data_IF_367914510685
#
_entry.id   IF_367914510685
#
_cell.length_a   1.000
_cell.length_b   1.000
_cell.length_c   1.000
_cell.angle_alpha   90.00
_cell.angle_beta   90.00
_cell.angle_gamma   90.00
#
_symmetry.space_group_name_H-M   'P 1'
#
loop_
_entity.id
_entity.type
_entity.pdbx_description
1 polymer ?
#
# COMPACT_ATOMS: atom_id res chain seq x y z
N UNK A 1 3.15 8.43 26.28
CA UNK A 1 2.14 8.13 25.55
C UNK A 1 2.14 9.64 24.37
N UNK A 2 3.28 10.47 24.29
CA UNK A 2 3.35 11.17 23.03
C UNK A 2 4.83 10.58 22.48
N UNK A 3 5.43 10.27 23.28
CA UNK A 3 7.03 9.83 22.99
C UNK A 3 7.05 8.40 22.05
N UNK A 4 6.10 7.77 21.88
CA UNK A 4 6.20 6.68 20.76
C UNK A 4 6.46 6.83 19.56
N UNK A 5 5.27 8.01 19.07
CA UNK A 5 5.32 8.52 17.68
C UNK A 5 6.69 9.49 16.94
N UNK A 6 7.30 10.10 18.35
CA UNK A 6 8.16 10.81 18.01
C UNK A 6 9.27 10.43 17.88
N UNK A 7 9.41 8.85 18.11
CA UNK A 7 10.92 8.24 17.88
C UNK A 7 10.51 7.15 16.50
N UNK A 8 9.44 7.61 15.49
CA UNK A 8 9.56 7.55 14.55
C UNK A 8 9.19 8.55 13.66
N UNK A 9 9.48 9.50 13.63
CA UNK A 9 9.48 10.80 12.87
C UNK A 9 10.73 10.63 11.66
N UNK A 10 11.50 10.53 11.99
CA UNK A 10 12.88 10.52 10.62
C UNK A 10 12.38 9.33 10.06
N UNK A 11 11.55 8.13 10.44
CA UNK A 11 11.42 7.11 9.28
C UNK A 11 9.95 7.46 8.62
N UNK A 12 9.01 8.38 9.36
CA UNK A 12 7.88 8.76 8.65
C UNK A 12 8.17 9.66 7.55
N UNK A 13 9.24 10.52 7.67
CA UNK A 13 9.84 12.03 7.31
C UNK A 13 10.16 10.87 5.86
N UNK A 14 10.94 10.09 5.74
CA UNK A 14 11.71 9.34 4.94
C UNK A 14 10.65 8.62 3.80
N UNK A 15 9.65 7.71 4.65
CA UNK A 15 8.48 6.90 3.87
C UNK A 15 8.05 7.76 3.36
N UNK A 16 7.23 8.94 3.85
CA UNK A 16 6.07 9.98 2.95
C UNK A 16 6.96 9.83 2.00
N UNK A 17 7.90 10.76 1.80
CA UNK A 17 8.70 11.32 0.48
C UNK A 17 9.16 10.03 -0.41
N UNK A 18 9.69 8.84 -0.12
CA UNK A 18 10.10 7.83 -0.88
C UNK A 18 8.60 7.39 -1.44
N UNK A 19 7.27 7.16 -0.47
CA UNK A 19 5.89 6.23 -1.25
C UNK A 19 5.39 7.48 -2.10
N UNK A 20 5.69 8.76 -1.63
CA UNK A 20 5.14 10.15 -3.16
C UNK A 20 6.11 9.82 -4.01
N UNK A 21 7.30 10.20 -4.33
CA UNK A 21 8.16 10.02 -5.18
C UNK A 21 7.94 8.36 -5.78
N UNK A 22 7.59 7.21 -5.44
CA UNK A 22 7.44 6.33 -6.28
C UNK A 22 6.01 5.90 -6.62
N UNK A 23 5.17 6.91 -5.88
CA UNK A 23 3.66 7.08 -6.56
C UNK A 23 3.58 8.08 -7.60
N UNK A 24 4.23 8.98 -7.85
CA UNK A 24 4.49 9.41 -9.15
C UNK A 24 5.26 9.00 -10.21
N UNK A 25 6.57 7.92 -10.51
CA UNK A 25 7.27 7.46 -11.01
C UNK A 25 6.45 6.33 -11.58
N UNK A 26 5.36 5.34 -10.94
CA UNK A 26 4.23 4.69 -10.95
C UNK A 26 3.26 5.25 -12.15
N UNK A 27 2.61 5.88 -12.12
CA UNK A 27 1.59 6.93 -12.81
C UNK A 27 2.35 7.48 -13.71
N UNK A 28 3.89 8.22 -14.10
CA UNK A 28 4.72 7.70 -15.02
C UNK A 28 5.13 6.77 -15.94
N UNK A 29 5.52 5.62 -14.73
CA UNK A 29 5.15 4.13 -16.08
C UNK A 29 3.96 3.93 -16.81
N UNK A 30 2.72 4.29 -15.79
CA UNK A 30 1.30 3.71 -17.07
C UNK A 30 0.72 4.92 -17.79
N UNK A 31 1.77 6.13 -17.79
CA UNK A 31 1.48 6.80 -18.97
C UNK A 31 2.00 6.82 -20.14
N UNK A 32 3.61 6.43 -20.08
CA UNK A 32 4.07 6.11 -20.84
C UNK A 32 3.50 4.40 -21.59
N UNK A 33 2.47 3.60 -21.40
CA UNK A 33 2.53 2.38 -21.77
C UNK A 33 0.97 1.94 -21.73
N UNK A 34 0.10 3.16 -21.54
CA UNK A 34 -1.27 3.27 -21.25
C UNK A 34 -2.34 2.67 -22.22
N UNK A 35 -2.00 3.04 -23.88
CA UNK A 35 -2.92 1.58 -24.08
C UNK A 35 -2.74 0.30 -24.35
N UNK A 36 -1.72 -0.06 -23.79
CA UNK A 36 -1.05 -1.66 -23.34
C UNK A 36 -1.62 -1.86 -22.45
N UNK A 37 -1.73 -1.21 -21.34
CA UNK A 37 -1.99 -1.56 -20.00
C UNK A 37 -3.95 -2.07 -19.93
N UNK A 38 -4.44 -0.63 -21.25
CA UNK A 38 -5.81 -0.85 -21.58
C UNK A 38 -5.89 -2.13 -22.25
N UNK A 39 -5.19 -2.81 -22.81
CA UNK A 39 -5.85 -4.39 -22.97
C UNK A 39 -5.58 -5.01 -22.56
N UNK A 40 -5.53 -5.17 -21.49
CA UNK A 40 -5.36 -5.97 -19.92
C UNK A 40 -6.02 -5.73 -19.39
N UNK A 41 -7.13 -7.00 -18.80
CA UNK A 41 -8.11 -6.80 -17.92
C UNK A 41 -7.84 -6.66 -16.72
N UNK A 42 -6.87 -6.87 -16.28
CA UNK A 42 -6.11 -6.89 -14.77
C UNK A 42 -5.06 -5.99 -14.56
N UNK A 43 -4.61 -5.51 -15.45
CA UNK A 43 -3.44 -4.75 -15.05
C UNK A 43 -4.23 -3.36 -14.28
N UNK A 44 -5.20 -2.57 -14.95
CA UNK A 44 -5.29 -1.36 -14.37
C UNK A 44 -5.71 -1.10 -12.92
N UNK A 45 -6.85 -2.62 -12.52
CA UNK A 45 -7.26 -2.54 -11.31
C UNK A 45 -6.03 -2.74 -10.24
N UNK A 46 -4.55 -3.78 -10.98
CA UNK A 46 -3.42 -4.17 -9.81
C UNK A 46 -2.74 -2.98 -9.44
N UNK A 47 -2.80 -1.65 -11.02
CA UNK A 47 -1.85 -0.43 -10.44
C UNK A 47 -2.86 0.75 -9.87
N UNK A 48 -4.19 0.13 -9.70
CA UNK A 48 -4.88 1.07 -8.73
C UNK A 48 -4.46 0.81 -7.17
N UNK A 49 -4.81 -0.84 -7.55
CA UNK A 49 -4.46 -1.15 -5.83
C UNK A 49 -3.29 -0.62 -5.26
N UNK A 50 -1.95 -0.51 -6.20
CA UNK A 50 -0.87 -0.42 -5.56
C UNK A 50 -0.13 0.96 -5.19
N UNK A 51 -0.70 1.81 -6.27
CA UNK A 51 -1.17 3.11 -5.98
C UNK A 51 -1.41 3.82 -4.58
N UNK A 52 -2.86 3.03 -4.67
CA UNK A 52 -3.92 3.18 -3.32
C UNK A 52 -2.92 2.30 -2.25
N UNK A 53 -2.46 1.26 -1.98
CA UNK A 53 -0.88 1.11 -1.48
C UNK A 53 0.06 1.99 -0.49
N UNK A 54 0.38 2.99 -1.67
CA UNK A 54 1.52 4.05 -1.34
C UNK A 54 0.89 4.86 -1.16
N UNK A 55 -0.37 5.50 -1.41
CA UNK A 55 -0.98 6.51 -0.89
C UNK A 55 -1.49 6.37 0.60
N UNK A 56 -1.63 5.14 0.91
CA UNK A 56 -1.96 4.86 2.79
C UNK A 56 -0.66 4.80 3.03
N UNK A 57 0.22 4.45 2.52
CA UNK A 57 1.87 4.73 3.27
C UNK A 57 2.34 6.15 3.74
N UNK A 58 2.23 7.35 2.29
CA UNK A 58 2.00 8.29 2.33
C UNK A 58 1.16 8.79 3.39
N UNK A 59 -0.25 8.47 3.59
CA UNK A 59 -1.22 9.11 4.41
C UNK A 59 -0.39 8.57 6.21
N UNK A 60 -0.73 7.44 6.41
CA UNK A 60 -0.26 6.78 7.83
C UNK A 60 0.98 7.50 7.79
N UNK A 61 2.31 8.22 6.85
CA UNK A 61 3.17 8.80 7.88
C UNK A 61 2.87 10.09 7.46
N UNK A 62 2.38 10.32 7.12
CA UNK A 62 2.21 11.94 7.10
C UNK A 62 0.94 11.95 8.68
N UNK A 63 0.18 11.54 9.00
CA UNK A 63 -0.66 11.48 10.22
C UNK A 63 0.25 11.21 11.44
N UNK A 64 1.01 10.13 11.31
CA UNK A 64 2.41 10.42 12.22
C UNK A 64 3.59 11.17 12.63
N UNK A 65 3.07 12.15 11.95
CA UNK A 65 3.57 13.74 11.81
C UNK A 65 3.02 14.83 12.42
N UNK A 66 1.88 14.62 12.82
CA UNK A 66 1.11 15.39 13.44
C UNK A 66 1.65 15.59 14.89
N UNK A 67 1.70 16.70 15.65
CA UNK A 67 1.99 16.70 16.75
C UNK A 67 1.26 16.98 17.89
N UNK A 68 1.00 16.16 18.84
CA UNK A 68 0.27 15.74 20.07
C UNK A 68 -0.87 15.04 19.79
N UNK A 69 -0.44 14.13 18.78
CA UNK A 69 -1.93 13.26 18.18
C UNK A 69 -2.01 12.26 19.26
N UNK A 70 -3.54 11.74 20.18
CA UNK A 70 -3.56 10.43 20.24
C UNK A 70 -3.15 9.24 19.90
N UNK A 71 -2.36 8.29 20.49
CA UNK A 71 -2.41 7.16 20.04
C UNK A 71 -3.31 6.40 19.27
N UNK A 72 -4.39 6.20 19.93
CA UNK A 72 -5.76 5.61 19.69
C UNK A 72 -6.18 6.16 18.34
N UNK A 73 -6.31 7.78 18.29
CA UNK A 73 -6.73 8.48 17.06
C UNK A 73 -5.89 8.06 15.88
N UNK A 74 -4.61 7.84 16.05
CA UNK A 74 -3.73 7.62 14.83
C UNK A 74 -4.26 5.97 14.50
N UNK A 75 -3.84 5.41 15.49
CA UNK A 75 -4.90 4.18 15.29
C UNK A 75 -5.99 3.63 14.18
N UNK A 76 -7.35 4.74 14.39
CA UNK A 76 -8.15 4.49 14.18
C UNK A 76 -8.22 4.89 12.81
N UNK A 77 -7.24 6.71 12.41
CA UNK A 77 -7.26 6.64 11.02
C UNK A 77 -5.78 6.16 10.28
N UNK A 78 -5.28 5.47 10.62
CA UNK A 78 -4.64 4.47 9.76
C UNK A 78 -5.49 3.22 9.76
N UNK A 79 -6.49 2.69 10.96
CA UNK A 79 -7.67 1.72 9.98
C UNK A 79 -8.38 1.93 9.54
N UNK A 80 -8.99 3.42 9.30
CA UNK A 80 -9.84 4.09 8.16
C UNK A 80 -9.24 4.27 6.48
N UNK A 81 -7.85 4.77 6.30
CA UNK A 81 -7.30 4.82 5.42
C UNK A 81 -6.89 3.30 4.87
N UNK A 82 -6.53 2.30 5.40
CA UNK A 82 -6.40 0.87 5.67
C UNK A 82 -7.52 0.12 4.75
N UNK A 83 -8.80 0.74 5.34
CA UNK A 83 -9.66 0.23 4.82
C UNK A 83 -10.40 1.05 3.75
N UNK A 84 -9.89 2.04 3.26
CA UNK A 84 -10.21 2.61 1.83
C UNK A 84 -9.37 1.54 0.92
N UNK A 85 -8.19 1.87 0.80
CA UNK A 85 -6.99 1.67 -0.22
C UNK A 85 -7.43 -0.22 0.00
N UNK A 86 -8.21 -1.14 1.21
CA UNK A 86 -8.79 -2.07 0.72
C UNK A 86 -9.69 -2.27 -0.61
N UNK A 87 -10.43 -1.04 -0.56
CA UNK A 87 -11.56 -1.03 -1.08
C UNK A 87 -10.95 -1.83 -2.89
N UNK A 88 -9.62 -0.85 -3.04
CA UNK A 88 -9.04 -1.12 -4.57
C UNK A 88 -8.73 -2.88 -4.03
N UNK A 89 -8.15 -2.91 -3.41
CA UNK A 89 -7.15 -4.30 -3.34
C UNK A 89 -8.29 -5.27 -3.55
N UNK A 90 -9.84 -5.28 -2.79
CA UNK A 90 -10.73 -6.16 -3.05
C UNK A 90 -11.49 -6.26 -5.12
N UNK A 91 -11.48 -5.15 -4.86
CA UNK A 91 -11.65 -4.55 -6.64
C UNK A 91 -10.82 -5.31 -7.33
N UNK A 92 -9.27 -5.22 -7.35
CA UNK A 92 -7.98 -5.77 -8.17
C UNK A 92 -8.46 -7.62 -8.16
N UNK A 93 -8.29 -7.90 -6.44
CA UNK A 93 -8.84 -9.54 -6.59
C UNK A 93 -10.57 -9.90 -7.42
N UNK A 94 -11.22 -9.04 -7.24
CA UNK A 94 -12.05 -9.87 -8.26
C UNK A 94 -12.36 -9.40 -9.42
N UNK A 95 -11.32 -8.48 -9.89
CA UNK A 95 -10.87 -8.44 -11.28
C UNK A 95 -10.14 -9.96 -12.07
N UNK A 96 -8.97 -10.11 -10.88
CA UNK A 96 -8.53 -11.31 -11.05
C UNK A 96 -9.10 -12.17 -11.66
N UNK A 97 -10.30 -12.18 -10.42
CA UNK A 97 -10.91 -13.59 -9.87
C UNK A 97 -12.11 -14.02 -11.43
N UNK A 98 -12.05 -13.15 -12.13
CA UNK A 98 -13.33 -13.57 -13.25
C UNK A 98 -12.25 -13.53 -14.10
N UNK A 99 -11.01 -13.31 -14.39
CA UNK A 99 -10.14 -14.00 -15.53
C UNK A 99 -10.10 -15.04 -15.93
N UNK A 100 -10.75 -16.13 -16.45
CA UNK A 100 -10.21 -17.48 -16.39
C UNK A 100 -9.06 -17.84 -16.98
N UNK A 101 -8.51 -17.05 -17.73
CA UNK A 101 -7.00 -17.72 -18.47
C UNK A 101 -6.32 -17.73 -17.43
N UNK A 102 -5.82 -17.06 -16.30
CA UNK A 102 -5.24 -17.83 -14.74
C UNK A 102 -4.77 -18.72 -14.35
N UNK A 103 -3.75 -19.04 -14.21
CA UNK A 103 -3.54 -20.59 -13.43
C UNK A 103 -3.78 -19.37 -12.07
N UNK A 104 -4.27 -20.78 -11.35
CA UNK A 104 -4.07 -20.57 -9.87
C UNK A 104 -3.43 -20.09 -8.88
N UNK A 105 -1.81 -20.62 -9.49
CA UNK A 105 -0.88 -20.21 -8.63
C UNK A 105 -0.50 -18.77 -9.02
N UNK A 106 -0.55 -18.44 -10.02
CA UNK A 106 -0.79 -16.88 -11.02
C UNK A 106 -1.29 -15.87 -10.62
N UNK A 107 -2.71 -16.20 -9.74
CA UNK A 107 -3.49 -15.71 -9.28
C UNK A 107 -3.04 -15.08 -7.89
N UNK A 108 -3.05 -16.28 -7.38
CA UNK A 108 -2.34 -16.48 -5.75
C UNK A 108 -0.99 -15.42 -5.61
N UNK A 109 0.29 -15.14 -6.23
CA UNK A 109 1.42 -14.77 -6.34
C UNK A 109 0.74 -13.20 -6.62
N UNK A 110 -0.31 -12.85 -7.78
CA UNK A 110 -0.48 -11.34 -8.17
C UNK A 110 -1.64 -10.45 -6.82
N UNK A 111 -1.93 -11.78 -6.45
CA UNK A 111 -3.10 -11.17 -5.32
C UNK A 111 -2.22 -10.74 -3.73
N UNK A 112 -1.27 -11.85 -4.03
CA UNK A 112 -0.27 -11.58 -2.06
C UNK A 112 0.34 -10.63 -2.22
N UNK A 113 0.99 -10.00 -3.01
CA UNK A 113 2.05 -9.27 -3.67
C UNK A 113 1.11 -7.76 -2.63
N UNK A 114 0.10 -7.87 -3.17
CA UNK A 114 -0.98 -6.40 -2.64
C UNK A 114 -1.57 -6.81 -1.15
N UNK A 115 -1.85 -7.77 -0.92
CA UNK A 115 -2.62 -7.98 0.60
C UNK A 115 -1.91 -8.02 1.63
N UNK A 116 -0.44 -8.48 1.57
CA UNK A 116 0.59 -8.60 2.61
C UNK A 116 0.50 -7.24 3.13
N UNK A 117 1.03 -5.64 2.40
CA UNK A 117 1.22 -4.88 2.55
C UNK A 117 0.00 -4.16 3.74
N UNK A 118 -1.49 -4.30 3.20
CA UNK A 118 -2.38 -3.71 3.96
C UNK A 118 -2.92 -4.53 4.90
N UNK A 119 -2.80 -5.84 4.72
CA UNK A 119 -2.87 -6.66 6.30
C UNK A 119 -1.83 -6.19 7.21
N UNK A 120 -0.64 -5.71 7.06
CA UNK A 120 0.09 -5.15 8.16
C UNK A 120 -0.53 -4.17 8.35
N UNK A 121 -0.94 -3.38 7.66
CA UNK A 121 -1.66 -1.69 7.93
C UNK A 121 -2.68 -1.76 9.33
N UNK A 122 -3.69 -2.56 8.62
CA UNK A 122 -4.57 -3.41 9.44
C UNK A 122 -4.26 -3.82 10.58
N UNK A 123 -3.46 -4.55 10.67
CA UNK A 123 -2.98 -5.39 11.67
C UNK A 123 -2.36 -4.09 13.36
N UNK A 124 -1.61 -3.58 12.22
CA UNK A 124 -0.84 -2.02 13.06
C UNK A 124 -1.60 -0.97 13.52
N UNK A 125 -2.50 -0.79 12.94
CA UNK A 125 -3.82 0.03 13.78
C UNK A 125 -4.76 -0.51 14.70
N UNK A 126 -4.76 -1.72 14.29
CA UNK A 126 -5.55 -2.52 15.57
C UNK A 126 -4.99 -2.60 16.47
N UNK A 127 -3.92 -3.08 16.35
CA UNK A 127 -2.70 -3.06 17.66
C UNK A 127 -2.70 -2.19 18.50
N UNK A 128 -2.40 -0.73 17.75
CA UNK A 128 -2.50 0.73 18.33
C UNK A 128 -3.12 0.76 18.95
N UNK A 129 -4.68 0.52 18.17
CA UNK A 129 -6.02 0.78 19.32
C UNK A 129 -6.22 -0.21 20.82
N UNK A 130 -5.95 -1.49 20.58
CA UNK A 130 -5.55 -2.68 21.66
C UNK A 130 -4.61 -2.16 22.62
N UNK A 131 -3.56 -1.29 22.54
CA UNK A 131 -2.67 -0.95 23.20
C UNK A 131 -1.22 -1.50 23.48
N UNK A 132 -1.15 -2.84 22.72
CA UNK A 132 -0.05 -2.56 21.92
C UNK A 132 0.86 -2.07 20.90
N UNK A 133 0.92 -0.41 21.25
CA UNK A 133 1.37 0.75 20.87
C UNK A 133 2.63 0.66 19.60
N UNK A 134 3.76 0.41 20.62
CA UNK A 134 4.93 -0.40 20.09
C UNK A 134 4.81 -1.40 18.67
N UNK A 135 4.23 -2.61 18.84
CA UNK A 135 4.27 -3.77 17.85
C UNK A 135 3.03 -2.84 16.78
N UNK A 136 2.26 -2.29 17.10
CA UNK A 136 1.66 -1.48 16.24
C UNK A 136 2.12 -0.30 15.30
N UNK A 137 3.20 0.46 15.40
CA UNK A 137 3.75 1.04 15.28
C UNK A 137 4.86 0.27 13.96
N UNK A 138 5.64 -0.76 14.58
CA UNK A 138 6.65 -1.76 14.41
C UNK A 138 5.62 -2.71 12.92
N UNK A 139 3.74 -2.66 12.75
CA UNK A 139 3.70 -3.17 11.88
C UNK A 139 3.16 -2.48 11.03
N UNK A 140 2.93 -1.03 11.54
CA UNK A 140 2.68 -0.05 10.35
C UNK A 140 3.99 0.39 9.21
N UNK A 141 4.89 0.75 9.68
CA UNK A 141 5.98 0.52 9.40
C UNK A 141 6.45 -0.14 8.47
N UNK A 142 6.44 -1.75 8.52
CA UNK A 142 6.33 -2.74 7.77
C UNK A 142 5.39 -2.88 6.42
N UNK A 143 4.31 -2.57 6.65
CA UNK A 143 3.38 -2.06 5.83
C UNK A 143 4.06 -0.97 4.89
N UNK A 144 4.41 0.08 5.04
CA UNK A 144 5.09 1.00 4.44
C UNK A 144 6.14 0.48 3.32
N UNK A 145 7.20 -0.45 3.73
CA UNK A 145 8.16 -0.98 3.43
C UNK A 145 7.42 -1.92 2.32
N UNK A 146 6.71 -2.67 3.02
CA UNK A 146 5.73 -3.59 1.84
C UNK A 146 5.27 -3.10 1.09
N UNK A 147 4.77 -2.10 1.40
CA UNK A 147 4.05 -1.13 -0.03
C UNK A 147 4.88 -0.55 -1.12
N UNK A 148 5.92 -0.23 -0.64
CA UNK A 148 6.78 -0.14 -1.87
C UNK A 148 7.78 -1.01 -2.17
N UNK A 149 8.18 -2.41 -1.44
CA UNK A 149 8.26 -3.46 -2.56
C UNK A 149 7.05 -3.74 -3.37
N UNK A 150 6.31 -3.73 -2.91
CA UNK A 150 5.11 -4.28 -3.86
C UNK A 150 5.10 -2.88 -5.15
N UNK A 151 5.12 -1.75 -4.87
CA UNK A 151 4.96 -0.78 -6.34
C UNK A 151 6.01 -0.96 -6.88
N UNK A 152 7.22 -0.88 -6.94
CA UNK A 152 8.41 -1.15 -7.35
C UNK A 152 8.11 -2.23 -8.02
N UNK A 153 7.54 -3.91 -7.64
CA UNK A 153 7.41 -4.74 -8.59
C UNK A 153 6.63 -4.83 -9.45
N UNK A 154 5.45 -3.65 -9.06
CA UNK A 154 4.10 -3.67 -10.25
C UNK A 154 5.07 -2.74 -11.37
N UNK A 155 5.62 -1.85 -10.67
CA UNK A 155 6.12 -1.21 -11.74
C UNK A 155 6.92 -1.74 -12.85
N UNK A 156 7.72 -2.43 -12.61
CA UNK A 156 8.69 -3.60 -13.47
C UNK A 156 7.65 -4.35 -14.27
N UNK A 157 6.05 -4.72 -13.79
CA UNK A 157 5.51 -5.37 -14.72
C UNK A 157 5.00 -4.32 -15.65
N UNK A 158 4.60 -2.93 -15.51
CA UNK A 158 3.91 -2.28 -16.13
C UNK A 158 5.18 -1.72 -17.27
N UNK A 159 6.38 -1.16 -16.69
CA UNK A 159 7.58 -0.87 -17.82
C UNK A 159 7.97 -2.00 -18.68
N UNK A 160 8.70 -3.29 -18.12
CA UNK A 160 9.09 -4.38 -19.12
C UNK A 160 8.48 -5.61 -19.55
N UNK A 161 7.71 -6.22 -18.71
CA UNK A 161 6.62 -6.64 -18.76
C UNK A 161 5.76 -7.28 -19.79
N UNK A 162 4.79 -5.90 -19.86
CA UNK A 162 3.39 -5.28 -20.38
C UNK A 162 4.44 -5.54 -22.33
N UNK A 163 5.28 -5.32 -22.43
CA UNK A 163 6.02 -5.15 -24.07
C UNK A 163 6.49 -6.41 -24.06
N UNK A 164 6.55 -7.70 -23.54
CA UNK A 164 7.13 -8.91 -24.05
C UNK A 164 6.01 -9.75 -24.16
#
# INVERSE_FOLDING_TARGET
MADALEGWTDFNVAMVGATAALAGLLIVAMSVNISTIMTSPTLPARAASSIAALVLAIVAGALGLVPAQPEVAYGVEVLVAAALAAVFQVHAMRVIAREDRISAADRFGKSVIGVIPLAAFLIGGMLIIAGPVAAGLVAVAMGSLLAVIAAILIAWVMLVEVLR
#
